data_IF_198508546463
#
_entry.id   IF_198508546463
#
_cell.length_a   1.000
_cell.length_b   1.000
_cell.length_c   1.000
_cell.angle_alpha   90.00
_cell.angle_beta   90.00
_cell.angle_gamma   90.00
#
_symmetry.space_group_name_H-M   'P 1'
#
loop_
_entity.id
_entity.type
_entity.pdbx_description
1 polymer ?
#
# COMPACT_ATOMS: atom_id res chain seq x y z
N UNK A 1 30.19 -65.89 11.55
CA UNK A 1 29.15 -65.72 11.99
C UNK A 1 29.21 -64.20 13.00
N UNK A 2 29.30 -63.07 12.18
CA UNK A 2 27.85 -62.91 11.61
C UNK A 2 27.54 -61.68 12.23
N UNK A 3 27.16 -60.38 12.06
CA UNK A 3 26.04 -59.13 12.99
C UNK A 3 26.38 -58.72 14.37
N UNK A 4 26.33 -57.30 14.54
CA UNK A 4 25.97 -56.51 14.08
C UNK A 4 26.41 -55.28 14.65
N UNK A 5 26.67 -54.10 13.43
CA UNK A 5 26.73 -52.98 13.44
C UNK A 5 25.45 -52.33 13.15
N UNK A 6 24.94 -51.23 14.74
CA UNK A 6 23.97 -50.67 14.57
C UNK A 6 23.63 -50.07 15.88
N UNK A 7 24.12 -49.17 16.27
CA UNK A 7 23.77 -48.76 17.70
C UNK A 7 24.37 -46.92 17.51
N UNK A 8 24.24 -46.30 15.73
CA UNK A 8 24.17 -44.93 16.01
C UNK A 8 23.62 -44.38 15.50
N UNK A 9 22.45 -44.66 15.02
CA UNK A 9 21.51 -43.59 14.18
C UNK A 9 19.88 -43.68 14.63
N UNK A 10 19.63 -42.76 15.71
CA UNK A 10 18.72 -42.49 16.91
C UNK A 10 18.15 -40.99 17.27
N UNK A 11 19.53 -40.48 17.12
CA UNK A 11 18.90 -39.03 18.00
C UNK A 11 19.36 -37.73 16.60
N UNK A 12 19.27 -38.35 15.42
CA UNK A 12 19.42 -37.12 14.59
C UNK A 12 17.84 -36.85 13.68
N UNK A 13 16.84 -37.26 14.30
CA UNK A 13 15.71 -37.13 14.03
C UNK A 13 14.17 -36.62 14.25
N UNK A 14 14.93 -36.15 15.70
CA UNK A 14 13.50 -35.25 16.44
C UNK A 14 13.71 -33.85 16.01
N UNK A 15 14.82 -33.09 15.54
CA UNK A 15 15.02 -31.63 15.50
C UNK A 15 15.03 -31.06 14.12
N UNK A 16 13.84 -31.79 13.45
CA UNK A 16 13.56 -31.13 12.61
C UNK A 16 12.06 -30.77 11.45
N UNK A 17 11.53 -31.42 12.95
CA UNK A 17 9.95 -30.61 13.01
C UNK A 17 9.37 -29.39 13.75
N UNK A 18 10.46 -28.78 14.27
CA UNK A 18 10.15 -27.47 15.50
C UNK A 18 10.12 -26.49 14.51
N UNK A 19 11.31 -25.85 13.37
CA UNK A 19 11.19 -25.43 12.53
C UNK A 19 10.88 -24.35 12.09
N UNK A 20 9.68 -25.17 11.55
CA UNK A 20 9.16 -24.37 10.38
C UNK A 20 7.34 -23.47 10.90
N UNK A 21 7.63 -23.84 11.85
CA UNK A 21 5.82 -22.84 12.85
C UNK A 21 6.21 -21.88 13.26
N UNK A 22 7.60 -21.72 13.55
CA UNK A 22 8.60 -20.26 14.03
C UNK A 22 8.51 -19.41 13.30
N UNK A 23 8.76 -19.04 11.47
CA UNK A 23 8.87 -17.98 10.56
C UNK A 23 7.12 -17.20 10.41
N UNK A 24 6.27 -17.44 10.84
CA UNK A 24 4.98 -16.79 11.35
C UNK A 24 4.35 -16.12 12.21
N UNK A 25 5.58 -16.29 13.65
CA UNK A 25 5.39 -15.61 15.13
C UNK A 25 6.23 -13.99 15.34
N UNK A 26 7.00 -14.08 14.18
CA UNK A 26 8.01 -12.56 14.29
C UNK A 26 6.90 -11.67 13.10
N UNK A 27 5.92 -12.20 12.11
CA UNK A 27 5.18 -11.25 11.65
C UNK A 27 3.92 -11.17 12.65
N UNK A 28 3.42 -10.28 13.69
CA UNK A 28 2.46 -9.91 14.28
C UNK A 28 1.13 -10.35 13.00
N UNK A 29 -0.13 -10.30 13.33
CA UNK A 29 -0.76 -10.32 12.31
C UNK A 29 -1.06 -8.65 11.87
N UNK A 30 -0.93 -9.17 10.09
CA UNK A 30 -0.98 -7.84 9.28
C UNK A 30 -2.58 -7.05 9.52
N UNK A 31 -2.53 -6.20 10.44
CA UNK A 31 -3.95 -5.38 10.88
C UNK A 31 -4.34 -5.10 9.09
N UNK A 32 -6.09 -5.53 8.87
CA UNK A 32 -6.51 -5.45 7.77
C UNK A 32 -6.52 -3.99 7.41
N UNK A 33 -5.92 -3.93 6.31
CA UNK A 33 -5.96 -2.07 5.46
C UNK A 33 -7.20 -2.28 5.45
N UNK A 34 -7.94 -0.67 5.90
CA UNK A 34 -8.82 -0.25 6.22
C UNK A 34 -8.89 1.01 4.81
N UNK A 35 -10.35 0.80 3.78
CA UNK A 35 -10.08 1.43 2.87
C UNK A 35 -10.40 2.96 3.29
N UNK A 36 -9.28 4.19 2.94
CA UNK A 36 -9.80 5.60 3.07
C UNK A 36 -10.08 5.89 1.76
N UNK A 37 -9.92 5.85 0.81
CA UNK A 37 -9.82 6.52 -0.31
C UNK A 37 -9.71 5.47 -1.88
N UNK A 38 -10.79 5.61 -2.74
CA UNK A 38 -10.31 5.14 -3.94
C UNK A 38 -11.35 6.39 -4.79
N UNK A 39 -11.00 5.53 -6.23
CA UNK A 39 -11.15 6.14 -7.56
C UNK A 39 -10.88 5.78 -9.13
N UNK A 40 -10.55 6.91 -9.61
CA UNK A 40 -9.71 6.71 -10.83
C UNK A 40 -9.13 8.04 -11.32
N UNK A 41 -8.00 7.90 -12.31
CA UNK A 41 -6.83 9.28 -12.76
C UNK A 41 -7.39 8.68 -14.19
N UNK A 42 -7.61 10.04 -15.03
CA UNK A 42 -7.54 10.23 -16.04
C UNK A 42 -6.23 11.06 -16.44
N UNK A 43 -5.50 10.72 -17.40
CA UNK A 43 -4.23 11.39 -17.84
C UNK A 43 -4.58 12.08 -19.21
N UNK A 44 -4.07 12.85 -20.02
CA UNK A 44 -3.94 13.25 -21.30
C UNK A 44 -3.95 12.42 -22.22
N UNK A 45 -4.55 12.66 -23.73
CA UNK A 45 -4.44 11.46 -24.87
C UNK A 45 -2.69 11.82 -25.35
N UNK A 46 -1.89 10.62 -24.97
CA UNK A 46 -0.81 10.76 -25.79
C UNK A 46 0.59 10.71 -24.41
N UNK A 47 0.21 9.84 -23.55
CA UNK A 47 0.82 10.15 -22.15
C UNK A 47 1.27 8.68 -22.40
N UNK A 48 2.83 8.67 -21.82
CA UNK A 48 3.39 7.11 -21.93
C UNK A 48 2.96 6.53 -21.00
N UNK A 49 2.90 4.99 -21.13
CA UNK A 49 1.81 4.24 -20.30
C UNK A 49 2.27 3.65 -18.69
N UNK A 50 3.60 3.92 -18.75
CA UNK A 50 4.60 4.25 -17.61
C UNK A 50 4.24 5.89 -17.34
N UNK A 51 3.57 6.53 -16.88
CA UNK A 51 3.54 7.61 -16.64
C UNK A 51 3.81 7.90 -15.04
N UNK A 52 4.43 6.66 -13.98
CA UNK A 52 4.28 6.78 -12.68
C UNK A 52 3.60 7.36 -11.84
N UNK A 53 2.50 7.78 -12.00
CA UNK A 53 1.27 8.51 -11.13
C UNK A 53 1.16 7.85 -9.69
N UNK A 54 1.33 8.43 -8.97
CA UNK A 54 0.83 7.91 -7.59
C UNK A 54 -0.14 8.85 -7.09
N UNK A 55 -1.27 8.27 -6.28
CA UNK A 55 -2.14 9.05 -5.11
C UNK A 55 -1.80 8.92 -3.69
N UNK A 56 -1.68 9.89 -3.00
CA UNK A 56 -1.19 10.22 -1.64
C UNK A 56 -2.22 10.99 -1.11
N UNK A 57 -2.75 10.09 0.20
CA UNK A 57 -3.12 10.32 1.62
C UNK A 57 -2.30 11.42 2.45
N UNK A 58 -2.14 12.32 2.60
CA UNK A 58 -1.51 13.39 3.86
C UNK A 58 -2.16 13.24 4.76
N UNK A 59 -1.85 12.87 5.99
CA UNK A 59 -2.55 12.42 7.07
C UNK A 59 -1.86 13.67 7.94
N UNK A 60 -3.11 14.14 9.03
CA UNK A 60 -2.09 14.57 10.05
C UNK A 60 -0.95 14.78 11.25
N UNK A 61 -1.81 13.64 11.74
CA UNK A 61 -0.33 12.56 12.63
C UNK A 61 -0.21 11.60 12.01
N UNK A 62 -0.43 10.63 11.37
CA UNK A 62 -0.18 9.18 10.38
C UNK A 62 0.76 9.11 9.45
N UNK A 63 0.60 10.50 9.06
CA UNK A 63 2.04 10.34 7.99
C UNK A 63 1.64 10.73 6.47
N UNK A 64 1.90 9.56 5.62
CA UNK A 64 1.17 9.95 4.24
C UNK A 64 1.46 8.48 3.67
N UNK A 65 0.28 8.46 3.17
CA UNK A 65 -0.04 6.51 2.65
C UNK A 65 -0.31 7.05 1.14
N UNK A 66 0.47 6.56 0.19
CA UNK A 66 1.08 6.49 -1.08
C UNK A 66 0.59 5.09 -1.85
N UNK A 67 -0.46 5.19 -2.78
CA UNK A 67 -0.62 4.07 -4.04
C UNK A 67 -0.33 4.54 -5.21
N UNK A 68 0.34 3.32 -5.93
CA UNK A 68 0.64 3.93 -7.32
C UNK A 68 -0.81 3.80 -7.89
N UNK A 69 -1.14 4.58 -9.09
CA UNK A 69 -2.24 4.21 -10.13
C UNK A 69 -2.64 3.15 -10.99
N UNK A 70 -3.04 2.21 -11.08
CA UNK A 70 -3.10 0.84 -11.52
C UNK A 70 -3.08 1.31 -13.23
N UNK A 71 -2.92 0.16 -14.06
CA UNK A 71 -2.91 0.38 -15.67
C UNK A 71 -4.41 0.44 -16.08
N UNK A 72 -5.43 0.64 -14.83
CA UNK A 72 -6.84 0.61 -15.65
C UNK A 72 -7.22 2.58 -14.91
N UNK A 73 -6.39 3.15 -15.16
CA UNK A 73 -6.67 4.34 -13.66
C UNK A 73 -6.90 4.13 -12.96
N UNK A 74 -7.56 3.08 -11.92
CA UNK A 74 -7.82 3.32 -10.75
C UNK A 74 -6.75 3.43 -9.72
N UNK A 75 -7.17 3.75 -8.46
CA UNK A 75 -6.30 3.87 -7.82
C UNK A 75 -6.93 3.19 -6.43
N UNK A 76 -6.62 2.68 -5.03
CA UNK A 76 -6.81 2.60 -3.95
C UNK A 76 -6.01 2.91 -2.84
N UNK A 77 -6.08 3.38 -1.74
CA UNK A 77 -5.70 3.99 -0.61
C UNK A 77 -5.92 3.14 0.69
N UNK A 78 -5.27 1.96 0.61
CA UNK A 78 -5.72 1.44 2.04
C UNK A 78 -4.72 1.85 3.39
N UNK A 79 -5.28 2.18 4.61
CA UNK A 79 -4.78 2.51 5.76
C UNK A 79 -4.57 1.57 6.96
N UNK A 80 -4.00 1.56 8.02
CA UNK A 80 -4.17 0.96 9.35
C UNK A 80 -5.28 1.70 9.72
N UNK A 81 -6.24 1.17 10.98
CA UNK A 81 -7.14 1.78 12.28
C UNK A 81 -6.84 3.20 11.96
N UNK A 82 -5.64 3.28 12.89
CA UNK A 82 -5.05 4.85 13.70
C UNK A 82 -5.24 5.88 12.63
N UNK A 83 -4.59 5.61 11.69
CA UNK A 83 -4.85 6.31 10.22
C UNK A 83 -6.24 6.23 9.64
N UNK A 84 -7.19 5.59 9.52
CA UNK A 84 -7.99 5.49 9.75
C UNK A 84 -8.71 7.05 10.70
N UNK A 85 -8.55 6.55 11.98
CA UNK A 85 -9.28 7.10 12.91
C UNK A 85 -8.45 8.73 13.37
N UNK A 86 -7.12 8.72 12.63
CA UNK A 86 -7.15 10.47 12.25
C UNK A 86 -7.33 11.02 11.72
N UNK A 87 -7.85 10.20 10.43
CA UNK A 87 -8.50 11.06 9.17
C UNK A 87 -10.29 11.02 9.38
N UNK A 88 -10.71 10.57 9.98
CA UNK A 88 -11.87 10.92 10.79
C UNK A 88 -11.69 12.05 11.58
N UNK A 89 -11.04 12.31 12.77
CA UNK A 89 -11.00 12.94 13.51
C UNK A 89 -10.89 14.68 12.73
N UNK A 90 -9.25 14.37 11.80
CA UNK A 90 -8.95 15.83 11.34
C UNK A 90 -9.07 15.90 9.82
N UNK A 91 -9.18 15.42 9.63
CA UNK A 91 -9.83 15.22 7.63
C UNK A 91 -7.97 14.93 7.02
N UNK A 92 -7.85 15.03 5.86
CA UNK A 92 -6.83 13.92 5.12
C UNK A 92 -7.01 15.24 3.86
N UNK A 93 -5.55 15.57 3.37
CA UNK A 93 -5.66 15.84 1.78
C UNK A 93 -5.27 14.68 1.35
N UNK A 94 -5.61 14.47 -0.29
CA UNK A 94 -5.58 13.34 -1.18
C UNK A 94 -5.05 14.55 -2.59
N UNK A 95 -3.47 14.05 -2.96
CA UNK A 95 -3.09 14.62 -3.75
C UNK A 95 -2.86 13.16 -4.78
N UNK A 96 -2.83 13.35 -6.56
CA UNK A 96 -2.65 12.91 -7.32
C UNK A 96 -1.51 13.81 -7.80
N UNK A 97 -0.37 12.73 -8.13
CA UNK A 97 0.89 13.27 -8.06
C UNK A 97 1.98 12.56 -9.20
N UNK A 98 2.73 13.12 -10.05
CA UNK A 98 3.48 12.37 -11.13
C UNK A 98 5.04 12.47 -10.35
N UNK A 99 5.43 11.43 -10.03
CA UNK A 99 7.04 11.23 -10.02
C UNK A 99 7.88 11.65 -10.95
N UNK A 100 7.61 11.53 -12.61
CA UNK A 100 8.26 12.17 -13.71
C UNK A 100 8.19 13.75 -13.51
N UNK A 101 7.36 14.23 -12.78
CA UNK A 101 6.90 15.73 -12.98
C UNK A 101 6.63 16.16 -14.70
N UNK A 102 6.08 15.44 -15.17
CA UNK A 102 5.23 15.18 -16.50
C UNK A 102 3.65 16.16 -16.29
N UNK A 103 3.32 15.99 -15.04
CA UNK A 103 1.82 16.70 -14.61
C UNK A 103 1.67 17.58 -13.48
N UNK A 104 1.06 18.31 -13.63
CA UNK A 104 0.36 19.79 -12.58
C UNK A 104 -0.08 18.78 -11.40
N UNK A 105 0.60 18.66 -10.42
CA UNK A 105 -0.24 17.89 -9.32
C UNK A 105 -1.36 18.12 -9.06
N UNK A 106 -2.54 17.57 -8.77
CA UNK A 106 -3.94 17.73 -8.27
C UNK A 106 -3.93 16.95 -6.65
N UNK A 107 -4.96 18.86 -5.84
CA UNK A 107 -5.00 17.71 -4.63
C UNK A 107 -6.45 18.36 -4.08
N UNK A 108 -6.99 17.32 -3.14
CA UNK A 108 -7.63 17.77 -2.90
C UNK A 108 -8.20 17.90 -1.41
N UNK A 109 -8.74 18.64 -0.49
CA UNK A 109 -8.61 18.60 0.94
C UNK A 109 -10.16 18.00 1.46
N UNK A 110 -9.94 16.67 2.10
CA UNK A 110 -11.15 16.22 2.78
C UNK A 110 -11.08 16.33 3.91
N UNK A 111 -12.97 16.88 4.34
CA UNK A 111 -12.60 17.57 5.90
C UNK A 111 -12.95 16.22 6.83
N UNK A 112 -12.90 16.60 8.18
CA UNK A 112 -13.26 15.02 9.35
C UNK A 112 -14.36 14.54 9.04
N UNK A 113 -14.72 13.56 9.51
CA UNK A 113 -16.05 13.07 9.33
C UNK A 113 -16.77 12.79 7.71
N UNK A 114 -16.07 13.11 6.77
CA UNK A 114 -16.52 13.13 5.48
C UNK A 114 -16.87 11.78 5.41
N UNK A 115 -17.84 11.55 4.43
CA UNK A 115 -18.30 10.35 3.64
C UNK A 115 -17.43 9.91 2.36
N UNK A 116 -17.01 11.48 2.18
CA UNK A 116 -16.61 11.40 0.87
C UNK A 116 -15.12 9.92 0.65
N UNK A 117 -15.44 8.86 0.22
CA UNK A 117 -14.60 7.63 -0.13
C UNK A 117 -13.93 7.86 -1.53
N UNK A 118 -14.42 8.23 -2.24
CA UNK A 118 -14.32 8.56 -3.93
C UNK A 118 -13.75 9.68 -4.45
N UNK A 119 -12.99 9.42 -5.34
CA UNK A 119 -12.51 11.22 -5.83
C UNK A 119 -11.85 10.58 -6.99
N UNK A 120 -12.18 11.23 -8.00
CA UNK A 120 -11.24 11.13 -9.28
C UNK A 120 -10.89 12.52 -9.35
N UNK A 121 -9.49 12.41 -10.41
CA UNK A 121 -8.38 12.97 -10.65
C UNK A 121 -8.43 13.13 -12.40
N UNK A 122 -8.42 14.34 -12.95
CA UNK A 122 -7.83 14.88 -14.02
C UNK A 122 -6.24 15.52 -14.54
N UNK A 123 -5.88 14.56 -14.47
CA UNK A 123 -4.30 14.93 -14.50
C UNK A 123 -4.09 15.85 -15.79
N UNK A 124 -3.40 17.11 -15.88
CA UNK A 124 -2.74 18.52 -17.06
C UNK A 124 -1.14 17.97 -17.35
N UNK A 125 -0.78 18.11 -18.82
CA UNK A 125 0.30 17.76 -18.45
C UNK A 125 0.91 19.54 -17.94
N UNK A 126 2.19 19.94 -17.12
CA UNK A 126 2.88 20.90 -17.03
C UNK A 126 2.87 21.95 -18.20
N UNK A 127 2.87 23.33 -18.38
CA UNK A 127 3.06 23.49 -19.30
C UNK A 127 4.72 24.05 -19.75
N UNK A 128 5.05 23.68 -20.88
CA UNK A 128 6.53 23.50 -21.41
C UNK A 128 6.77 25.64 -22.24
N UNK A 129 7.64 26.00 -20.96
CA UNK A 129 8.30 27.29 -21.54
C UNK A 129 9.18 27.85 -22.63
#
# INVERSE_FOLDING_TARGET
>A
MKVIRTLKQVVAGALSAGATMLIAACYGPMEPGYELANGSVTVPEGTPTDYNVEVCAELAESGTQCDFVRTDGSYLINVYEGALDDAQLHGYRLCATSSSGLFIDQCVDVPPNSQITTQDFDLEFIPQE
#
